data_IF_549949228577
#
_entry.id   IF_549949228577
#
_cell.length_a   1.000
_cell.length_b   1.000
_cell.length_c   1.000
_cell.angle_alpha   90.00
_cell.angle_beta   90.00
_cell.angle_gamma   90.00
#
_symmetry.space_group_name_H-M   'P 1'
#
loop_
_entity.id
_entity.type
_entity.pdbx_description
1 polymer ?
#
# COMPACT_ATOMS: atom_id res chain seq x y z
N UNK A 1 13.08 -19.01 71.33
CA UNK A 1 12.40 -17.37 70.53
C UNK A 1 11.94 -18.42 69.52
N UNK A 2 10.74 -18.74 68.85
CA UNK A 2 10.15 -18.82 67.80
C UNK A 2 9.98 -17.77 66.41
N UNK A 3 11.36 -17.25 65.79
CA UNK A 3 10.92 -16.64 64.80
C UNK A 3 9.24 -16.45 63.62
N UNK A 4 8.62 -16.10 63.55
CA UNK A 4 7.40 -16.07 62.75
C UNK A 4 7.71 -16.27 61.21
N UNK A 5 7.22 -17.18 59.96
CA UNK A 5 7.16 -17.19 59.20
C UNK A 5 5.68 -16.54 59.45
N UNK A 6 5.85 -15.27 58.27
CA UNK A 6 4.91 -14.96 57.43
C UNK A 6 4.62 -15.92 56.44
N UNK A 7 3.52 -16.42 56.49
CA UNK A 7 3.06 -16.99 54.78
C UNK A 7 2.19 -16.07 54.69
N UNK A 8 2.09 -15.17 53.73
CA UNK A 8 1.53 -14.76 52.58
C UNK A 8 0.75 -15.33 52.02
N UNK A 9 -0.33 -15.54 52.66
CA UNK A 9 -1.72 -16.12 51.98
C UNK A 9 -1.98 -15.27 50.86
N UNK A 10 -1.72 -15.31 49.46
CA UNK A 10 -2.15 -15.05 48.22
C UNK A 10 -3.26 -15.59 47.77
N UNK A 11 -4.69 -14.63 48.15
CA UNK A 11 -6.20 -14.52 47.91
C UNK A 11 -6.02 -15.20 46.95
N UNK A 12 -6.55 -15.68 45.95
CA UNK A 12 -6.20 -16.23 44.14
C UNK A 12 -7.41 -15.66 43.90
N UNK A 13 -7.41 -13.94 43.60
CA UNK A 13 -8.39 -13.23 42.41
C UNK A 13 -8.10 -13.74 41.46
N UNK A 14 -8.84 -14.28 40.20
CA UNK A 14 -8.34 -14.13 38.55
C UNK A 14 -7.99 -12.91 38.73
N UNK A 15 -6.92 -12.76 37.60
CA UNK A 15 -6.77 -11.66 36.89
C UNK A 15 -7.85 -10.72 36.56
N UNK A 16 -8.02 -9.40 36.96
CA UNK A 16 -9.24 -8.54 36.04
C UNK A 16 -8.76 -8.61 34.68
N UNK A 17 -10.00 -8.96 33.79
CA UNK A 17 -9.99 -8.99 32.87
C UNK A 17 -9.82 -7.49 32.14
N UNK A 18 -9.09 -7.25 31.20
CA UNK A 18 -8.92 -5.34 30.68
C UNK A 18 -9.00 -5.82 29.07
N UNK A 19 -9.95 -4.81 28.94
CA UNK A 19 -10.00 -4.03 27.33
C UNK A 19 -9.57 -3.32 26.87
N UNK A 20 -9.28 -3.18 24.96
CA UNK A 20 -8.24 -2.06 25.02
C UNK A 20 -8.43 -0.51 25.55
N UNK A 21 -9.90 -0.47 25.51
CA UNK A 21 -10.57 0.95 25.81
C UNK A 21 -10.26 1.33 27.28
N UNK A 22 -9.44 0.17 27.57
CA UNK A 22 -9.59 0.45 29.54
C UNK A 22 -7.81 0.81 29.97
N UNK A 23 -6.93 0.94 28.73
CA UNK A 23 -5.72 0.79 29.01
C UNK A 23 -5.41 2.00 29.06
N UNK A 24 -5.17 2.25 30.28
CA UNK A 24 -4.57 3.86 30.89
C UNK A 24 -2.48 3.62 31.09
N UNK A 25 -2.53 5.08 31.29
CA UNK A 25 -1.12 5.21 31.45
C UNK A 25 -0.76 4.63 32.74
N UNK A 26 0.23 3.20 33.05
CA UNK A 26 0.34 2.93 34.51
C UNK A 26 1.07 1.51 34.30
N UNK A 27 1.70 1.13 35.42
CA UNK A 27 1.50 -0.61 35.95
C UNK A 27 0.12 -1.00 35.97
N UNK A 28 -0.56 -1.52 35.80
CA UNK A 28 -1.68 -2.85 35.83
C UNK A 28 -1.64 -3.94 36.45
N UNK A 29 -1.84 -4.65 37.18
CA UNK A 29 -2.19 -6.12 37.86
C UNK A 29 -3.01 -6.16 37.09
N UNK A 30 -3.33 -6.25 35.89
CA UNK A 30 -4.77 -6.69 35.25
C UNK A 30 -4.09 -7.38 33.89
N UNK A 31 -5.08 -8.65 33.07
CA UNK A 31 -4.76 -9.06 31.92
C UNK A 31 -5.05 -8.73 31.04
N UNK A 32 -4.46 -8.42 30.15
CA UNK A 32 -5.06 -7.90 28.89
C UNK A 32 -5.06 -9.52 27.98
N UNK A 33 -6.44 -9.48 27.69
CA UNK A 33 -6.63 -10.69 26.50
C UNK A 33 -6.60 -10.28 25.14
N UNK A 34 -6.61 -11.10 23.99
CA UNK A 34 -5.92 -10.28 22.87
C UNK A 34 -6.00 -11.42 21.73
N UNK A 35 -6.44 -11.77 20.11
CA UNK A 35 -6.24 -12.13 19.48
C UNK A 35 -4.61 -11.20 18.56
N UNK A 36 -4.16 -11.93 18.04
CA UNK A 36 -3.42 -11.90 17.02
C UNK A 36 -3.69 -12.12 15.78
N UNK A 37 -4.44 -10.48 14.95
CA UNK A 37 -4.43 -10.99 13.70
C UNK A 37 -3.43 -11.00 12.68
N UNK A 38 -2.46 -10.49 12.85
CA UNK A 38 -1.48 -10.27 12.16
C UNK A 38 -0.11 -9.62 12.70
N UNK A 39 1.10 -9.74 12.25
CA UNK A 39 2.29 -9.89 12.95
C UNK A 39 3.48 -9.56 11.58
N UNK A 40 4.06 -8.91 11.39
CA UNK A 40 5.02 -8.15 10.38
C UNK A 40 6.14 -8.22 10.77
N UNK A 41 7.54 -8.13 9.99
CA UNK A 41 8.46 -7.53 10.44
C UNK A 41 8.84 -5.75 9.89
N UNK A 42 8.80 -5.33 11.08
CA UNK A 42 9.29 -3.66 10.50
C UNK A 42 10.73 -3.37 10.17
N UNK A 43 11.18 -3.36 9.01
CA UNK A 43 12.32 -3.02 8.70
C UNK A 43 12.67 -1.43 8.16
N UNK A 44 13.93 -1.07 8.64
CA UNK A 44 14.33 0.27 8.06
C UNK A 44 14.56 0.62 6.18
N UNK A 45 14.25 1.05 5.81
CA UNK A 45 13.86 0.86 4.29
C UNK A 45 16.00 0.94 3.80
N UNK A 46 16.46 1.92 4.53
CA UNK A 46 17.37 2.53 3.79
C UNK A 46 18.40 1.59 3.64
N UNK A 47 18.58 0.54 4.69
CA UNK A 47 19.89 -0.31 5.45
C UNK A 47 18.83 -1.63 5.50
N UNK A 48 17.42 -2.10 5.62
CA UNK A 48 17.39 -3.53 5.57
C UNK A 48 16.90 -3.63 7.12
N UNK A 49 17.39 -3.29 8.01
CA UNK A 49 17.68 -3.61 9.48
C UNK A 49 16.80 -3.62 10.19
N UNK A 50 16.61 -4.85 10.63
CA UNK A 50 15.12 -5.37 12.21
C UNK A 50 14.89 -3.77 12.92
N UNK A 51 13.64 -3.30 13.18
CA UNK A 51 13.28 -2.13 13.72
C UNK A 51 12.76 -2.79 14.66
N UNK A 52 11.73 -4.06 14.37
CA UNK A 52 10.92 -4.94 15.45
C UNK A 52 9.98 -5.54 14.84
N UNK A 53 8.83 -6.06 15.33
CA UNK A 53 8.01 -6.65 14.91
C UNK A 53 6.71 -6.22 15.19
N UNK A 54 5.92 -5.50 14.07
CA UNK A 54 4.40 -5.00 14.27
C UNK A 54 3.47 -5.93 13.90
N UNK A 55 2.48 -5.55 15.24
CA UNK A 55 1.32 -6.47 15.89
C UNK A 55 -0.20 -5.99 15.32
N UNK A 56 -1.08 -6.59 14.75
CA UNK A 56 -2.31 -6.83 14.68
C UNK A 56 -3.07 -6.90 15.83
N UNK A 57 -3.41 -5.86 16.58
CA UNK A 57 -4.86 -6.99 17.69
C UNK A 57 -5.67 -6.65 17.84
N UNK A 58 -6.48 -7.79 18.35
CA UNK A 58 -7.93 -7.67 18.09
C UNK A 58 -8.59 -8.07 19.48
N UNK A 59 -9.30 -7.21 20.45
CA UNK A 59 -9.72 -7.66 22.12
C UNK A 59 -11.71 -8.66 21.65
N UNK A 60 -12.11 -8.98 23.04
CA UNK A 60 -13.01 -9.96 22.55
C UNK A 60 -14.15 -8.92 22.49
N UNK A 61 -14.20 -7.50 22.23
CA UNK A 61 -15.22 -6.49 22.20
C UNK A 61 -14.99 -5.83 20.58
N UNK A 62 -14.16 -6.53 19.89
CA UNK A 62 -13.68 -6.58 18.72
C UNK A 62 -12.77 -5.06 18.56
N UNK A 63 -12.20 -4.40 19.37
CA UNK A 63 -11.54 -3.39 19.23
C UNK A 63 -10.39 -3.52 18.89
N UNK A 64 -9.21 -2.49 17.63
CA UNK A 64 -8.10 -2.89 17.06
C UNK A 64 -7.12 -1.99 17.53
N UNK A 65 -6.30 -2.89 17.90
CA UNK A 65 -4.94 -2.16 18.40
C UNK A 65 -3.72 -2.45 17.73
N UNK A 66 -2.69 -1.62 17.29
CA UNK A 66 -1.46 -1.57 16.64
C UNK A 66 -0.53 -2.04 18.17
N UNK A 67 0.29 -3.13 18.10
CA UNK A 67 1.22 -3.23 18.80
C UNK A 67 3.14 -3.17 18.05
N UNK A 68 3.57 -3.49 18.63
CA UNK A 68 5.33 -2.96 18.25
C UNK A 68 6.04 -3.81 19.83
N UNK A 69 6.69 -4.73 18.95
CA UNK A 69 8.27 -5.61 19.69
C UNK A 69 9.67 -5.14 19.23
N UNK A 70 9.76 -4.59 20.11
CA UNK A 70 11.48 -4.15 19.70
C UNK A 70 12.15 -5.24 18.70
N UNK A 71 13.24 -4.62 17.99
CA UNK A 71 14.24 -5.96 17.37
C UNK A 71 15.15 -6.50 18.67
N UNK A 72 15.00 -6.25 19.75
CA UNK A 72 15.91 -6.43 21.02
C UNK A 72 15.23 -7.51 21.32
N UNK A 73 13.61 -7.53 21.72
CA UNK A 73 13.34 -8.66 22.05
C UNK A 73 12.41 -9.53 20.83
N UNK A 74 12.38 -9.06 20.08
CA UNK A 74 11.93 -9.99 18.69
C UNK A 74 12.51 -11.89 18.58
N UNK A 75 14.00 -12.25 19.08
CA UNK A 75 14.29 -13.53 19.44
C UNK A 75 13.46 -14.35 20.65
N UNK A 76 12.99 -13.49 21.31
CA UNK A 76 11.83 -13.72 22.86
C UNK A 76 10.79 -14.60 22.42
N UNK A 77 9.72 -13.74 21.73
CA UNK A 77 8.29 -13.59 21.64
C UNK A 77 8.33 -13.98 20.33
N UNK A 78 8.75 -13.87 18.94
CA UNK A 78 8.62 -14.52 17.35
C UNK A 78 8.17 -15.54 17.44
N UNK A 79 9.43 -16.92 18.02
CA UNK A 79 9.30 -17.77 17.81
C UNK A 79 7.83 -18.63 18.21
N UNK A 80 6.90 -17.79 19.32
CA UNK A 80 5.95 -18.30 20.31
C UNK A 80 4.45 -17.70 19.70
N UNK A 81 4.61 -16.85 18.90
CA UNK A 81 3.90 -15.96 17.71
C UNK A 81 3.16 -16.58 16.81
N UNK A 82 1.61 -17.07 16.94
CA UNK A 82 1.11 -17.15 15.46
C UNK A 82 -0.04 -16.35 15.40
N UNK A 83 -0.31 -15.71 14.24
CA UNK A 83 -1.28 -15.62 13.52
C UNK A 83 -2.45 -16.21 13.91
N UNK A 84 -4.20 -15.83 14.16
CA UNK A 84 -5.07 -16.21 14.68
C UNK A 84 -5.31 -16.83 16.31
N UNK A 85 -3.91 -16.99 16.87
CA UNK A 85 -3.89 -17.39 18.14
C UNK A 85 -4.13 -16.30 19.35
N UNK A 86 -4.96 -16.70 19.96
CA UNK A 86 -5.23 -15.66 21.62
C UNK A 86 -3.99 -15.99 22.62
N UNK A 87 -3.40 -14.23 23.29
CA UNK A 87 -2.78 -14.12 23.77
C UNK A 87 -3.20 -13.16 25.10
N UNK A 88 -2.59 -14.06 26.74
CA UNK A 88 -2.98 -13.22 27.47
C UNK A 88 -1.57 -12.45 28.09
N UNK A 89 -1.55 -10.66 28.25
CA UNK A 89 -0.40 -10.07 28.74
C UNK A 89 -0.47 -9.99 30.09
N UNK A 90 0.20 -9.76 30.80
CA UNK A 90 0.89 -9.80 32.28
C UNK A 90 1.28 -8.59 32.47
N UNK A 91 1.35 -7.57 33.11
CA UNK A 91 2.66 -6.53 33.61
C UNK A 91 2.92 -5.42 32.23
N UNK A 92 1.75 -4.99 31.83
CA UNK A 92 2.13 -4.54 30.83
C UNK A 92 2.22 -2.51 31.10
N UNK A 93 3.42 -2.24 30.58
CA UNK A 93 3.73 -0.70 30.57
C UNK A 93 3.16 -0.73 28.67
N UNK A 94 2.80 0.72 28.24
CA UNK A 94 2.23 0.50 26.80
C UNK A 94 3.70 0.64 25.80
N UNK A 95 4.46 -0.31 26.54
CA UNK A 95 5.28 -1.13 25.88
C UNK A 95 5.56 -2.14 26.27
N UNK A 96 6.28 -3.41 25.41
CA UNK A 96 6.90 -5.03 26.02
C UNK A 96 7.94 -4.48 26.59
N UNK A 97 7.44 -4.25 28.20
CA UNK A 97 8.73 -3.92 29.14
C UNK A 97 9.67 -5.04 29.57
N UNK A 98 10.96 -4.94 30.54
CA UNK A 98 11.37 -5.66 31.40
C UNK A 98 9.73 -6.78 32.13
N UNK A 99 9.67 -7.82 32.03
CA UNK A 99 8.72 -8.55 33.10
C UNK A 99 7.35 -8.55 32.14
N UNK A 100 6.92 -8.09 31.07
CA UNK A 100 6.09 -8.80 30.30
C UNK A 100 6.17 -9.97 29.97
N UNK A 101 5.16 -10.78 30.38
CA UNK A 101 4.74 -12.11 30.35
C UNK A 101 3.67 -12.31 29.23
N UNK A 102 4.24 -12.81 27.96
CA UNK A 102 3.09 -13.12 26.88
C UNK A 102 2.92 -14.91 26.84
N UNK A 103 1.75 -15.04 26.77
CA UNK A 103 1.30 -16.78 27.09
C UNK A 103 0.27 -17.10 26.24
N UNK A 104 0.41 -17.99 25.30
CA UNK A 104 -1.11 -18.58 25.23
C UNK A 104 -2.24 -18.66 25.64
N UNK A 105 -3.11 -18.40 25.30
CA UNK A 105 -4.37 -19.24 26.02
C UNK A 105 -5.15 -20.08 25.46
N UNK A 106 -4.71 -21.54 25.78
CA UNK A 106 -5.28 -22.56 25.36
C UNK A 106 -6.84 -22.83 25.30
N UNK A 107 -7.03 -22.43 26.90
CA UNK A 107 -7.99 -23.27 27.57
C UNK A 107 -9.21 -22.10 27.59
N UNK A 108 -9.69 -21.43 26.46
CA UNK A 108 -11.16 -19.98 26.38
C UNK A 108 -12.26 -21.08 26.54
N UNK A 109 -13.12 -20.31 27.51
CA UNK A 109 -14.59 -20.85 27.46
C UNK A 109 -15.13 -20.76 26.11
N UNK A 110 -15.91 -21.84 26.07
CA UNK A 110 -17.27 -21.47 24.66
C UNK A 110 -17.53 -20.74 24.61
N UNK A 111 -18.03 -20.24 25.87
CA UNK A 111 -18.78 -18.69 26.06
C UNK A 111 -18.38 -16.88 25.46
N UNK A 112 -16.78 -17.34 24.95
CA UNK A 112 -15.87 -16.22 25.20
C UNK A 112 -15.23 -16.25 23.63
N UNK A 113 -16.39 -15.59 22.33
CA UNK A 113 -15.60 -15.45 21.49
C UNK A 113 -14.55 -14.20 20.63
N UNK A 114 -13.62 -14.12 20.32
CA UNK A 114 -12.84 -13.34 19.77
C UNK A 114 -13.30 -12.98 18.42
N UNK A 115 -13.20 -11.95 17.81
CA UNK A 115 -13.54 -11.50 16.08
C UNK A 115 -12.18 -12.23 15.72
N UNK A 116 -12.53 -12.76 14.22
CA UNK A 116 -11.33 -13.55 13.82
C UNK A 116 -10.45 -12.03 13.27
N UNK A 117 -10.90 -11.24 13.01
CA UNK A 117 -10.44 -9.64 11.81
C UNK A 117 -11.25 -8.50 11.75
N UNK A 118 -10.88 -7.55 11.44
CA UNK A 118 -11.56 -6.44 11.38
C UNK A 118 -11.47 -5.75 10.14
N UNK A 119 -11.96 -5.65 9.43
CA UNK A 119 -11.27 -4.91 8.09
C UNK A 119 -11.49 -3.60 8.20
N UNK A 120 -11.24 -2.82 7.57
CA UNK A 120 -10.86 -1.18 7.01
C UNK A 120 -11.15 -0.99 6.12
N UNK A 121 -12.52 -1.27 5.22
CA UNK A 121 -12.74 -0.63 4.05
C UNK A 121 -13.16 0.10 3.52
N UNK A 122 -12.72 0.95 2.72
CA UNK A 122 -12.36 2.60 2.24
C UNK A 122 -13.20 2.65 0.95
N UNK A 123 -13.55 3.85 0.78
CA UNK A 123 -14.08 4.31 -1.01
C UNK A 123 -13.18 4.73 -1.69
N UNK A 124 -13.06 4.46 -2.69
CA UNK A 124 -12.50 5.21 -3.97
C UNK A 124 -12.27 6.73 -3.58
N UNK A 125 -13.20 7.76 -2.94
CA UNK A 125 -12.72 9.00 -2.45
C UNK A 125 -12.19 9.29 -0.79
N UNK A 126 -11.77 7.87 -0.28
CA UNK A 126 -11.34 8.18 0.73
C UNK A 126 -9.51 7.97 0.54
N UNK A 127 -9.64 6.71 -0.53
CA UNK A 127 -8.11 6.58 -0.92
C UNK A 127 -7.99 8.13 -1.86
N UNK A 128 -8.78 8.52 -2.30
CA UNK A 128 -8.08 9.93 -3.51
C UNK A 128 -7.87 10.97 -2.01
N UNK A 129 -8.02 11.63 -1.14
CA UNK A 129 -8.54 12.11 0.09
C UNK A 129 -6.83 11.84 0.74
N UNK A 130 -6.38 10.36 0.85
CA UNK A 130 -5.25 9.94 1.71
C UNK A 130 -4.15 9.65 0.94
N UNK A 131 -4.15 10.10 0.10
CA UNK A 131 -2.98 9.79 -1.39
C UNK A 131 -1.59 10.17 -0.82
N UNK A 132 -0.75 9.69 -0.49
CA UNK A 132 0.38 9.65 0.17
C UNK A 132 0.61 9.96 0.95
N UNK A 133 -0.30 10.02 2.05
CA UNK A 133 -0.20 9.95 4.10
C UNK A 133 0.30 8.90 4.10
N UNK A 134 0.97 8.98 4.95
CA UNK A 134 1.37 7.27 5.82
C UNK A 134 0.75 7.59 7.51
N UNK A 135 -0.43 6.68 7.48
CA UNK A 135 -1.02 6.44 8.80
C UNK A 135 -2.10 5.55 9.07
N UNK A 136 -2.55 5.45 8.11
CA UNK A 136 -3.94 4.18 8.50
C UNK A 136 -3.36 2.74 7.97
N UNK A 137 -3.61 1.77 8.03
CA UNK A 137 -3.92 0.26 8.01
C UNK A 137 -5.50 0.37 6.66
N UNK A 138 -5.07 0.46 5.19
CA UNK A 138 -6.29 0.24 4.70
C UNK A 138 -6.36 -0.87 3.92
N UNK A 139 -7.96 -1.67 4.13
CA UNK A 139 -8.28 -3.04 3.39
C UNK A 139 -8.91 -2.62 1.85
N UNK A 140 -8.95 -3.21 1.16
CA UNK A 140 -9.80 -2.81 -0.35
C UNK A 140 -9.95 -4.59 -0.71
N UNK A 141 -11.46 -4.57 -0.89
CA UNK A 141 -12.24 -5.91 -1.69
C UNK A 141 -12.73 -5.27 -3.04
N UNK A 142 -12.26 -5.82 -3.92
CA UNK A 142 -13.17 -5.61 -5.53
C UNK A 142 -13.12 -6.79 -6.08
N UNK A 143 -13.40 -6.61 -7.46
CA UNK A 143 -13.29 -7.99 -8.60
C UNK A 143 -12.21 -7.68 -9.56
N UNK A 144 -11.73 -9.08 -9.33
CA UNK A 144 -10.15 -8.47 -10.75
C UNK A 144 -10.92 -8.68 -12.11
N UNK A 145 -10.00 -7.75 -13.26
CA UNK A 145 -10.52 -7.58 -14.13
C UNK A 145 -9.08 -8.07 -15.45
N UNK A 146 -7.84 -7.44 -15.10
CA UNK A 146 -6.84 -7.16 -15.95
C UNK A 146 -5.59 -8.17 -14.53
N UNK A 147 -4.88 -9.76 -14.95
CA UNK A 147 -3.93 -9.92 -13.94
C UNK A 147 -2.59 -10.11 -14.83
N UNK A 148 -1.85 -9.15 -14.82
CA UNK A 148 -0.41 -8.44 -15.34
C UNK A 148 -0.90 -8.11 -16.79
N UNK A 149 -1.90 -7.61 -17.29
CA UNK A 149 -2.20 -6.65 -18.13
C UNK A 149 -3.04 -7.70 -19.17
N UNK A 150 -3.43 -8.96 -18.27
CA UNK A 150 -3.75 -9.94 -19.36
C UNK A 150 -5.71 -10.11 -18.72
N UNK A 151 -6.62 -10.06 -19.61
CA UNK A 151 -7.67 -10.24 -19.71
C UNK A 151 -8.45 -11.58 -18.47
N UNK A 152 -9.27 -11.55 -17.67
CA UNK A 152 -9.90 -12.66 -17.45
C UNK A 152 -11.23 -13.58 -18.26
N UNK A 153 -11.27 -12.62 -19.70
CA UNK A 153 -11.89 -13.70 -20.42
C UNK A 153 -11.55 -15.10 -20.29
N UNK A 154 -10.40 -14.84 -20.40
CA UNK A 154 -9.74 -16.73 -20.57
C UNK A 154 -8.75 -16.79 -19.05
N UNK A 155 -8.48 -18.19 -18.69
CA UNK A 155 -7.88 -17.77 -17.28
C UNK A 155 -6.15 -17.60 -17.79
N UNK A 156 -6.26 -16.42 -17.39
CA UNK A 156 -4.53 -16.09 -17.94
C UNK A 156 -3.28 -16.94 -17.09
N UNK A 157 -2.71 -17.11 -17.99
CA UNK A 157 -1.30 -18.18 -18.01
C UNK A 157 -0.43 -16.83 -17.27
N UNK A 158 -0.35 -17.14 -15.82
CA UNK A 158 0.79 -16.57 -14.98
C UNK A 158 2.08 -17.14 -14.83
N UNK A 159 2.93 -16.40 -15.55
CA UNK A 159 4.64 -16.62 -15.61
C UNK A 159 4.73 -16.23 -14.25
N UNK A 160 5.65 -16.94 -13.18
CA UNK A 160 5.99 -16.38 -11.78
C UNK A 160 7.03 -15.27 -11.61
N UNK A 161 7.53 -15.08 -12.63
CA UNK A 161 9.00 -14.53 -12.51
C UNK A 161 8.75 -12.96 -13.76
N UNK A 162 7.24 -13.32 -14.32
CA UNK A 162 6.36 -11.92 -14.85
C UNK A 162 5.63 -11.15 -13.42
N UNK A 163 4.69 -12.20 -12.62
CA UNK A 163 4.22 -11.52 -12.05
C UNK A 163 5.00 -11.08 -10.57
N UNK A 164 6.05 -11.92 -10.35
CA UNK A 164 6.88 -10.71 -9.43
C UNK A 164 7.82 -9.33 -9.95
N UNK A 165 7.85 -9.35 -10.95
CA UNK A 165 8.51 -8.72 -11.87
C UNK A 165 7.91 -7.28 -12.38
N UNK A 166 6.19 -7.63 -13.11
CA UNK A 166 5.48 -6.67 -13.18
C UNK A 166 4.36 -5.91 -12.35
N UNK A 167 4.31 -6.80 -11.26
CA UNK A 167 3.99 -6.15 -10.15
C UNK A 167 2.97 -5.71 -10.70
N UNK A 168 1.44 -5.70 -10.97
CA UNK A 168 0.64 -5.07 -11.69
C UNK A 168 -0.91 -5.99 -11.32
N UNK A 169 -1.98 -5.89 -10.79
CA UNK A 169 -3.07 -6.41 -10.39
C UNK A 169 -3.86 -5.28 -10.81
N UNK A 170 -5.23 -5.35 -11.63
CA UNK A 170 -6.19 -4.52 -11.90
C UNK A 170 -7.47 -4.80 -10.93
N UNK A 171 -7.73 -4.23 -10.10
CA UNK A 171 -9.03 -4.64 -8.50
C UNK A 171 -10.35 -3.65 -9.61
N UNK A 172 -11.29 -4.33 -9.53
CA UNK A 172 -12.41 -2.74 -9.73
C UNK A 172 -13.48 -3.14 -8.66
N UNK A 173 -13.71 -2.10 -8.17
CA UNK A 173 -14.58 -1.68 -6.49
C UNK A 173 -14.70 -0.30 -7.66
N UNK A 174 -16.00 -0.59 -7.84
CA UNK A 174 -16.62 0.69 -8.59
C UNK A 174 -15.46 1.53 -9.36
N UNK A 175 -14.60 2.56 -9.40
CA UNK A 175 -14.02 2.82 -10.55
C UNK A 175 -12.90 2.15 -10.88
N UNK A 176 -12.18 1.88 -11.97
CA UNK A 176 -10.91 0.50 -11.93
C UNK A 176 -9.56 1.43 -10.99
N UNK A 177 -8.96 0.57 -10.12
CA UNK A 177 -8.13 1.11 -9.55
C UNK A 177 -6.71 -0.07 -9.85
N UNK A 178 -6.15 0.48 -10.04
CA UNK A 178 -3.85 0.10 -10.19
C UNK A 178 -4.03 -0.71 -8.51
N UNK A 179 -3.47 -1.80 -8.94
CA UNK A 179 -3.05 -2.49 -7.39
C UNK A 179 -2.02 -2.69 -7.95
N UNK A 180 -1.21 -2.76 -6.68
CA UNK A 180 0.55 -3.15 -7.37
C UNK A 180 0.93 -3.68 -5.83
N UNK A 181 1.11 -5.52 -6.04
CA UNK A 181 1.45 -6.31 -5.33
C UNK A 181 3.21 -6.59 -5.76
N UNK A 182 3.57 -6.60 -4.31
CA UNK A 182 5.41 -6.45 -4.01
C UNK A 182 5.40 -8.12 -3.18
N UNK A 183 6.34 -8.25 -3.55
CA UNK A 183 7.05 -9.47 -2.71
C UNK A 183 6.26 -10.86 -2.50
N UNK A 184 5.87 -10.48 -0.93
CA UNK A 184 5.16 -11.64 -0.37
C UNK A 184 3.98 -11.69 -0.59
N UNK A 185 3.43 -10.64 -0.98
CA UNK A 185 1.89 -10.32 -1.15
C UNK A 185 1.80 -10.88 -3.05
N UNK A 186 3.18 -10.60 -3.56
CA UNK A 186 2.74 -11.13 -4.64
C UNK A 186 2.77 -12.62 -5.20
N UNK A 187 3.56 -13.00 -4.21
CA UNK A 187 4.54 -14.99 -4.05
C UNK A 187 2.87 -15.35 -3.57
N UNK A 188 2.27 -14.90 -2.63
CA UNK A 188 0.96 -15.37 -2.19
C UNK A 188 -0.02 -15.52 -3.18
N UNK A 189 -0.52 -14.25 -3.57
CA UNK A 189 -1.60 -14.06 -4.93
C UNK A 189 -1.06 -15.10 -6.05
N UNK A 190 -0.18 -14.78 -6.68
CA UNK A 190 0.59 -16.39 -8.01
C UNK A 190 -0.28 -17.39 -7.06
N UNK A 191 0.52 -17.75 -5.64
CA UNK A 191 0.64 -19.30 -5.40
C UNK A 191 -1.19 -19.38 -5.61
N UNK A 192 -1.65 -18.69 -4.48
CA UNK A 192 -3.65 -18.63 -4.77
C UNK A 192 -4.22 -18.92 -6.15
N UNK A 193 -4.11 -17.86 -6.95
CA UNK A 193 -4.27 -17.43 -8.28
C UNK A 193 -4.30 -18.88 -9.27
N UNK A 194 -2.82 -19.62 -9.52
CA UNK A 194 -2.18 -20.95 -9.94
C UNK A 194 -3.04 -22.11 -9.53
N UNK A 195 -3.91 -22.16 -8.11
CA UNK A 195 -3.76 -23.87 -7.49
C UNK A 195 -5.19 -23.03 -7.09
N UNK A 196 -5.85 -22.16 -7.76
CA UNK A 196 -7.59 -22.31 -7.72
C UNK A 196 -8.10 -23.33 -9.02
N UNK A 197 -8.89 -23.63 -8.43
CA UNK A 197 -9.63 -24.65 -9.62
C UNK A 197 -10.51 -24.04 -10.90
N UNK A 198 -11.01 -22.97 -10.56
CA UNK A 198 -11.75 -21.98 -11.45
C UNK A 198 -10.68 -20.83 -11.19
N UNK A 199 -10.54 -20.05 -12.43
CA UNK A 199 -10.15 -18.42 -12.05
C UNK A 199 -10.62 -17.38 -11.32
N UNK A 200 -9.55 -17.10 -9.62
CA UNK A 200 -9.91 -15.82 -9.01
C UNK A 200 -11.40 -14.88 -9.52
N UNK A 201 -11.97 -14.65 -9.22
CA UNK A 201 -12.85 -13.18 -9.86
C UNK A 201 -12.45 -11.91 -8.53
N UNK A 202 -12.39 -12.39 -7.47
CA UNK A 202 -12.04 -11.38 -6.20
C UNK A 202 -11.22 -11.49 -5.55
N UNK A 203 -10.68 -10.31 -5.40
CA UNK A 203 -9.36 -10.21 -4.43
C UNK A 203 -9.68 -8.77 -3.27
N UNK A 204 -9.26 -9.23 -2.21
CA UNK A 204 -9.26 -8.58 -0.74
C UNK A 204 -7.81 -8.82 -0.91
N UNK A 205 -7.15 -7.26 -0.57
CA UNK A 205 -5.70 -7.08 0.04
C UNK A 205 -5.76 -5.87 1.19
N UNK A 206 -5.34 -6.61 2.40
CA UNK A 206 -5.49 -5.87 3.67
C UNK A 206 -4.28 -4.91 4.00
N UNK A 207 -3.98 -3.76 4.26
CA UNK A 207 -3.24 -2.53 4.55
C UNK A 207 -2.07 -2.12 3.78
N UNK A 208 -3.23 -1.96 2.51
CA UNK A 208 -2.75 -1.37 1.23
C UNK A 208 -2.35 0.43 1.22
N UNK A 209 -1.52 0.72 0.49
CA UNK A 209 -0.73 2.27 0.76
C UNK A 209 -1.44 2.86 -0.45
N UNK A 210 -2.16 3.68 -0.66
CA UNK A 210 -3.38 4.43 -1.39
C UNK A 210 -1.41 5.47 -2.50
N UNK A 211 -1.42 6.03 -3.21
CA UNK A 211 -0.25 6.34 -3.82
C UNK A 211 -0.65 6.73 -5.16
N UNK A 212 -0.03 8.12 -5.99
CA UNK A 212 0.29 8.41 -7.21
C UNK A 212 1.24 7.60 -8.00
N UNK A 213 0.35 7.04 -8.91
CA UNK A 213 1.69 6.55 -9.96
C UNK A 213 1.17 6.57 -11.36
N UNK A 214 1.93 7.24 -11.91
CA UNK A 214 1.71 7.73 -13.29
C UNK A 214 0.33 8.87 -13.57
N UNK A 215 0.41 9.45 -12.41
CA UNK A 215 -0.29 10.82 -12.14
C UNK A 215 -1.80 10.15 -11.74
N UNK A 216 -2.28 9.13 -11.65
CA UNK A 216 -3.24 7.85 -11.42
C UNK A 216 -3.29 8.12 -9.51
N UNK A 217 -4.09 7.64 -9.20
CA UNK A 217 -4.39 6.77 -8.10
C UNK A 217 -4.50 5.34 -8.18
N UNK A 218 -3.35 4.64 -7.63
CA UNK A 218 -2.56 3.48 -7.17
C UNK A 218 -2.60 3.16 -6.00
N UNK A 219 -3.28 1.54 -5.41
CA UNK A 219 -2.86 1.14 -4.39
C UNK A 219 -1.81 0.42 -4.19
N UNK A 220 -0.77 -0.11 -3.13
CA UNK A 220 0.41 -0.21 -3.42
C UNK A 220 0.31 -1.52 -2.00
N UNK A 221 0.45 -2.67 -2.09
CA UNK A 221 1.03 -3.26 -1.09
C UNK A 221 2.09 -3.53 -0.55
N UNK A 222 1.86 -3.29 1.06
CA UNK A 222 3.17 -3.26 1.71
C UNK A 222 3.38 -4.54 2.69
N UNK A 223 4.78 -4.40 3.35
CA UNK A 223 5.06 -5.80 3.80
C UNK A 223 4.29 -6.71 4.94
N UNK A 224 3.29 -5.74 5.47
CA UNK A 224 2.25 -6.21 6.20
C UNK A 224 0.84 -6.30 5.58
N UNK A 225 0.71 -6.74 3.87
CA UNK A 225 -0.37 -7.12 3.31
C UNK A 225 -0.54 -7.94 2.97
N UNK A 226 -1.88 -8.61 3.48
CA UNK A 226 -2.22 -10.10 2.65
C UNK A 226 -3.71 -10.04 1.71
N UNK A 227 -3.08 -11.14 1.59
CA UNK A 227 -4.04 -11.79 0.04
C UNK A 227 -4.67 -12.25 0.12
N UNK A 228 -6.15 -12.23 0.16
CA UNK A 228 -7.65 -13.25 0.00
C UNK A 228 -7.82 -13.34 -1.56
N UNK A 229 -8.66 -14.50 -1.89
CA UNK A 229 -9.20 -14.58 -2.66
C UNK A 229 -10.42 -14.94 -2.24
N UNK A 230 -11.37 -15.55 -4.06
CA UNK A 230 -12.67 -16.11 -3.71
C UNK A 230 -12.64 -17.32 -2.49
N UNK A 231 -13.45 -16.54 -1.80
CA UNK A 231 -14.28 -17.58 -0.65
C UNK A 231 -13.49 -17.84 0.62
N UNK A 232 -11.74 -17.05 0.69
CA UNK A 232 -11.03 -17.31 1.62
C UNK A 232 -11.48 -16.72 2.88
N UNK A 233 -12.53 -15.96 2.89
CA UNK A 233 -13.26 -15.33 4.27
C UNK A 233 -14.24 -14.77 3.85
N UNK A 234 -14.79 -14.17 4.96
CA UNK A 234 -16.28 -13.80 5.22
C UNK A 234 -16.43 -12.71 4.07
N UNK A 235 -15.42 -11.34 3.98
CA UNK A 235 -16.06 -10.25 3.22
C UNK A 235 -15.68 -10.77 1.56
N UNK A 236 -14.25 -11.99 1.55
CA UNK A 236 -14.66 -12.22 -0.05
C UNK A 236 -15.69 -13.35 -0.47
N UNK A 237 -16.50 -13.96 0.11
CA UNK A 237 -17.55 -14.59 0.18
C UNK A 237 -18.57 -13.99 -0.03
N UNK A 238 -18.64 -12.74 0.78
CA UNK A 238 -19.78 -11.87 0.79
C UNK A 238 -19.85 -10.85 -0.74
N UNK A 239 -18.68 -10.50 -1.19
CA UNK A 239 -18.89 -10.06 -2.41
C UNK A 239 -18.81 -10.79 -3.63
N UNK A 240 -18.24 -12.37 -3.19
CA UNK A 240 -18.20 -12.95 -4.73
C UNK A 240 -19.69 -13.53 -5.03
N UNK A 241 -20.59 -13.86 -3.66
CA UNK A 241 -22.08 -14.07 -3.84
C UNK A 241 -22.75 -12.35 -4.64
N UNK A 242 -22.46 -11.74 -4.46
CA UNK A 242 -23.22 -10.17 -4.56
C UNK A 242 -22.20 -9.99 -6.24
N UNK A 243 -21.32 -10.45 -6.12
CA UNK A 243 -20.59 -10.12 -7.78
C UNK A 243 -21.90 -11.41 -9.02
N UNK A 244 -22.13 -12.23 -8.28
CA UNK A 244 -22.89 -13.33 -9.05
C UNK A 244 -24.01 -13.20 -9.09
N UNK A 245 -24.60 -12.19 -8.53
CA UNK A 245 -25.98 -11.49 -8.21
C UNK A 245 -26.01 -10.69 -9.44
N UNK A 246 -24.68 -9.50 -9.75
CA UNK A 246 -24.78 -8.38 -10.15
C UNK A 246 -23.87 -8.74 -11.81
N UNK A 247 -24.33 -9.53 -12.11
CA UNK A 247 -23.63 -9.77 -13.59
C UNK A 247 -22.66 -8.62 -14.23
N UNK A 248 -23.91 -7.64 -14.63
CA UNK A 248 -23.95 -6.48 -15.42
C UNK A 248 -23.04 -5.91 -14.73
N UNK A 249 -22.92 -5.65 -13.82
CA UNK A 249 -21.39 -4.66 -13.10
C UNK A 249 -20.02 -5.33 -13.10
N UNK A 250 -20.50 -6.90 -13.28
CA UNK A 250 -18.89 -7.66 -13.75
C UNK A 250 -18.93 -7.53 -15.37
N UNK A 251 -19.66 -6.42 -16.37
CA UNK A 251 -19.77 -6.00 -17.57
C UNK A 251 -19.37 -4.49 -18.25
N UNK A 252 -19.41 -3.55 -16.76
CA UNK A 252 -19.52 -2.45 -17.48
C UNK A 252 -18.16 -1.76 -17.77
N UNK A 253 -17.06 -2.39 -17.44
CA UNK A 253 -15.70 -1.88 -17.78
C UNK A 253 -15.14 -2.79 -19.10
N UNK A 254 -14.79 -1.97 -20.32
CA UNK A 254 -14.36 -2.43 -21.13
C UNK A 254 -12.44 -2.81 -20.56
N UNK A 255 -12.21 -3.84 -20.84
CA UNK A 255 -10.78 -4.33 -20.62
C UNK A 255 -9.83 -3.62 -21.46
N UNK A 256 -9.79 -2.76 -22.73
CA UNK A 256 -9.42 -2.09 -23.94
C UNK A 256 -9.35 -1.39 -23.41
N UNK A 257 -9.88 -0.51 -22.83
CA UNK A 257 -9.32 1.05 -22.09
C UNK A 257 -8.97 1.22 -20.86
N UNK A 258 -9.05 -0.20 -20.19
CA UNK A 258 -7.38 -0.25 -18.82
C UNK A 258 -6.33 -1.30 -19.20
N UNK A 259 -6.54 -1.88 -20.18
CA UNK A 259 -5.06 -2.34 -20.95
C UNK A 259 -3.97 -1.78 -21.26
N UNK A 260 -4.00 -0.63 -21.50
CA UNK A 260 -3.55 0.71 -22.39
C UNK A 260 -1.98 1.37 -21.41
N UNK A 261 -1.65 0.15 -20.80
CA UNK A 261 -0.54 0.46 -20.24
C UNK A 261 0.39 -0.64 -19.79
N UNK A 262 1.00 -1.33 -21.41
CA UNK A 262 2.11 -2.01 -21.01
C UNK A 262 3.39 -1.15 -20.78
N UNK A 263 4.26 -1.31 -20.09
CA UNK A 263 5.59 -0.33 -20.24
C UNK A 263 6.06 -0.58 -21.48
N UNK A 264 5.96 0.52 -22.44
CA UNK A 264 6.47 0.48 -23.63
C UNK A 264 8.15 0.63 -24.04
N UNK A 265 8.30 0.08 -24.60
CA UNK A 265 10.02 0.26 -25.20
C UNK A 265 10.17 1.65 -25.66
N UNK A 266 11.12 2.12 -25.72
CA UNK A 266 11.42 3.60 -26.70
C UNK A 266 11.23 3.15 -28.16
N UNK A 267 11.54 2.30 -28.39
CA UNK A 267 11.48 1.46 -30.07
C UNK A 267 9.75 1.42 -29.97
N UNK A 268 9.19 1.07 -29.20
CA UNK A 268 7.93 0.93 -29.13
C UNK A 268 7.17 2.04 -29.69
N UNK A 269 7.35 3.53 -28.66
CA UNK A 269 6.55 4.63 -28.45
C UNK A 269 7.15 5.17 -29.54
N UNK A 270 8.53 5.18 -29.98
CA UNK A 270 8.68 5.33 -31.75
C UNK A 270 7.57 5.08 -33.08
N UNK A 271 7.50 3.06 -32.48
CA UNK A 271 6.54 2.86 -33.59
C UNK A 271 5.34 3.60 -33.49
N UNK A 272 4.80 3.77 -32.49
CA UNK A 272 3.18 4.37 -32.53
C UNK A 272 3.24 6.02 -32.70
N UNK A 273 4.58 6.53 -32.19
CA UNK A 273 4.52 8.07 -32.90
C UNK A 273 4.47 8.24 -34.25
N UNK A 274 4.95 7.11 -35.30
CA UNK A 274 5.02 6.94 -36.92
C UNK A 274 3.91 6.67 -37.26
N UNK A 275 2.85 6.38 -36.77
CA UNK A 275 1.29 5.93 -37.31
C UNK A 275 1.14 7.33 -37.70
N UNK A 276 0.15 7.28 -39.05
CA UNK A 276 -0.64 8.53 -39.74
C UNK A 276 -1.06 9.14 -38.95
N UNK A 277 -2.28 8.42 -38.13
CA UNK A 277 -3.26 8.99 -36.78
C UNK A 277 -2.98 8.58 -35.23
N UNK A 278 -1.69 8.71 -35.32
CA UNK A 278 -1.20 8.88 -33.96
C UNK A 278 -1.58 10.07 -32.79
N UNK A 279 -2.80 9.92 -32.01
CA UNK A 279 -3.31 10.97 -31.06
C UNK A 279 -1.90 11.06 -30.18
N UNK A 280 -2.43 12.32 -29.31
CA UNK A 280 -1.69 12.48 -27.80
C UNK A 280 -1.96 11.50 -27.03
N UNK A 281 -0.95 10.50 -26.82
CA UNK A 281 -1.28 9.83 -25.53
C UNK A 281 -0.46 9.42 -24.57
N UNK A 282 -0.55 9.06 -23.23
CA UNK A 282 0.28 8.82 -22.09
C UNK A 282 0.86 6.98 -21.99
N UNK A 283 2.07 7.05 -21.74
CA UNK A 283 2.95 5.85 -21.64
C UNK A 283 3.87 5.80 -20.48
N UNK A 284 4.16 3.85 -19.88
CA UNK A 284 4.62 3.93 -18.88
C UNK A 284 6.29 3.63 -19.89
N UNK A 285 7.34 3.77 -19.45
CA UNK A 285 8.74 3.51 -20.07
C UNK A 285 9.63 3.53 -18.93
N UNK A 286 10.73 2.50 -18.86
CA UNK A 286 11.40 2.27 -18.09
C UNK A 286 12.85 2.49 -19.12
N UNK A 287 13.46 3.68 -19.03
CA UNK A 287 14.65 3.92 -18.76
C UNK A 287 15.92 4.57 -18.56
N UNK A 288 17.14 5.04 -19.12
CA UNK A 288 18.06 5.24 -18.27
C UNK A 288 18.60 6.40 -18.71
N UNK A 289 18.77 7.33 -17.80
CA UNK A 289 19.08 8.45 -18.19
C UNK A 289 20.79 8.79 -18.74
N UNK A 290 20.85 9.18 -19.50
CA UNK A 290 22.64 9.40 -20.19
C UNK A 290 23.09 10.62 -20.26
N UNK A 291 22.57 11.50 -20.50
CA UNK A 291 23.23 13.01 -20.31
C UNK A 291 22.37 13.84 -20.61
N UNK A 292 22.43 15.01 -20.09
CA UNK A 292 21.79 16.63 -19.89
C UNK A 292 21.66 17.16 -21.67
N UNK A 293 21.28 17.50 -22.33
CA UNK A 293 20.98 18.41 -23.51
C UNK A 293 21.62 19.89 -22.83
N UNK A 294 22.65 20.15 -23.23
CA UNK A 294 23.47 21.31 -22.70
C UNK A 294 22.77 22.50 -23.35
N UNK A 295 22.40 22.37 -24.68
CA UNK A 295 22.08 23.07 -26.07
C UNK A 295 20.79 23.99 -26.26
N UNK A 296 20.09 23.57 -24.54
CA UNK A 296 18.87 24.22 -24.74
C UNK A 296 18.58 24.89 -23.40
N UNK A 297 17.57 26.26 -23.32
CA UNK A 297 17.48 26.32 -21.56
C UNK A 297 16.62 25.29 -20.52
N UNK A 298 17.56 25.13 -19.51
CA UNK A 298 17.10 23.91 -18.60
C UNK A 298 15.95 24.68 -17.52
N UNK A 299 15.44 25.76 -17.48
CA UNK A 299 14.11 26.23 -17.13
C UNK A 299 13.13 27.45 -17.60
N UNK A 300 12.40 27.45 -17.68
CA UNK A 300 11.67 28.47 -17.92
C UNK A 300 11.01 29.49 -16.60
N UNK A 301 10.69 30.84 -16.67
CA UNK A 301 9.90 31.58 -15.92
C UNK A 301 8.56 31.23 -16.27
N UNK A 302 7.74 30.49 -15.43
CA UNK A 302 6.39 30.23 -15.13
C UNK A 302 5.87 30.94 -14.30
N UNK A 303 4.43 31.16 -14.74
CA UNK A 303 4.05 31.72 -13.82
C UNK A 303 3.28 31.07 -12.54
N UNK A 304 3.60 31.17 -11.40
CA UNK A 304 2.88 30.42 -9.72
C UNK A 304 1.83 30.42 -9.82
N UNK A 305 0.71 30.58 -10.32
CA UNK A 305 -0.70 30.29 -10.54
C UNK A 305 -0.92 28.95 -11.51
N UNK A 306 -0.62 29.87 -12.98
CA UNK A 306 -1.52 29.15 -14.20
C UNK A 306 -0.57 28.09 -15.21
N UNK A 307 0.84 28.46 -14.64
CA UNK A 307 2.18 27.53 -14.60
C UNK A 307 2.69 27.79 -16.32
N UNK A 308 2.02 29.06 -17.18
CA UNK A 308 2.25 29.31 -18.50
C UNK A 308 3.60 30.05 -18.16
N UNK A 309 4.71 30.18 -19.50
CA UNK A 309 5.20 30.43 -19.55
C UNK A 309 5.70 31.83 -20.02
N UNK A 310 6.26 32.85 -18.78
CA UNK A 310 6.27 34.64 -19.03
C UNK A 310 6.92 34.79 -20.62
N UNK A 311 6.42 35.63 -20.95
CA UNK A 311 6.69 36.44 -21.96
C UNK A 311 7.33 37.88 -21.42
N UNK A 312 8.28 38.20 -22.69
CA UNK A 312 8.71 39.67 -21.77
C UNK A 312 8.20 40.54 -22.35
N UNK A 313 7.41 41.52 -21.56
CA UNK A 313 6.60 43.19 -22.07
C UNK A 313 7.48 44.19 -21.63
N UNK A 314 7.54 45.12 -22.28
CA UNK A 314 8.37 46.25 -21.98
C UNK A 314 8.59 46.60 -20.49
N UNK A 315 7.77 46.41 -19.67
CA UNK A 315 8.79 46.53 -18.39
C UNK A 315 8.32 45.54 -17.38
N UNK A 316 7.64 44.12 -17.45
CA UNK A 316 6.95 43.62 -16.86
C UNK A 316 6.95 41.89 -17.35
N UNK A 317 6.93 41.15 -16.42
CA UNK A 317 6.68 39.40 -17.14
C UNK A 317 5.66 39.78 -17.49
N UNK A 318 4.44 38.94 -18.75
CA UNK A 318 3.31 38.75 -19.30
C UNK A 318 2.79 37.64 -19.21
N UNK A 319 1.79 37.37 -18.91
CA UNK A 319 1.01 35.90 -19.25
C UNK A 319 0.26 35.35 -19.99
N UNK A 320 0.24 35.29 -21.26
CA UNK A 320 -0.73 35.09 -22.18
C UNK A 320 -2.06 34.64 -21.65
N UNK A 321 -1.97 33.29 -20.97
CA UNK A 321 -3.69 32.81 -20.62
C UNK A 321 -4.16 33.34 -18.87
N UNK A 322 -3.08 33.57 -18.60
CA UNK A 322 -3.49 34.05 -17.13
C UNK A 322 -4.21 35.75 -16.84
N UNK A 323 -4.14 36.40 -17.13
CA UNK A 323 -4.91 38.00 -17.34
C UNK A 323 -4.78 38.85 -15.83
N UNK A 324 -3.74 38.01 -15.37
CA UNK A 324 -3.61 38.69 -14.07
C UNK A 324 -1.98 39.71 -14.47
N UNK A 325 -1.82 41.18 -14.00
CA UNK A 325 -0.97 41.70 -14.29
C UNK A 325 0.33 42.16 -13.22
N UNK A 326 0.19 40.91 -12.18
CA UNK A 326 1.12 41.11 -10.93
C UNK A 326 1.58 39.73 -10.36
N UNK A 327 2.09 38.83 -11.13
CA UNK A 327 2.33 36.93 -10.39
C UNK A 327 3.66 37.28 -10.38
N UNK A 328 4.22 36.58 -9.69
CA UNK A 328 5.95 36.47 -8.95
C UNK A 328 6.15 35.05 -9.99
N UNK A 329 7.12 35.52 -10.81
CA UNK A 329 7.44 34.35 -11.84
C UNK A 329 8.14 33.47 -11.25
N UNK A 330 8.13 31.89 -11.33
CA UNK A 330 8.83 31.05 -10.54
C UNK A 330 9.73 30.24 -11.46
N UNK A 331 11.13 29.82 -11.21
CA UNK A 331 11.68 29.22 -12.35
C UNK A 331 11.27 27.50 -12.10
N UNK A 332 11.08 27.39 -13.53
CA UNK A 332 10.09 25.77 -13.54
C UNK A 332 11.29 24.81 -14.35
N UNK A 333 11.27 23.55 -14.25
CA UNK A 333 12.30 22.85 -15.37
C UNK A 333 11.78 22.85 -16.77
N UNK A 334 12.37 23.24 -17.61
CA UNK A 334 12.08 22.55 -19.03
C UNK A 334 13.60 21.96 -19.56
N UNK A 335 14.29 20.99 -18.48
CA UNK A 335 15.51 20.24 -19.12
C UNK A 335 14.87 19.08 -20.21
N UNK A 336 15.97 18.87 -21.01
CA UNK A 336 16.02 17.79 -22.32
C UNK A 336 16.78 17.14 -21.53
N UNK A 337 16.66 15.97 -21.69
CA UNK A 337 17.24 14.32 -21.07
C UNK A 337 17.53 13.84 -21.94
N UNK A 338 18.37 13.11 -22.55
CA UNK A 338 18.98 11.96 -23.20
C UNK A 338 19.00 10.96 -22.34
N UNK A 339 18.23 9.52 -22.65
CA UNK A 339 17.52 8.57 -22.46
C UNK A 339 17.82 7.18 -23.29
N UNK A 340 18.10 6.42 -22.68
CA UNK A 340 18.01 4.71 -23.46
C UNK A 340 17.43 3.85 -23.22
N UNK A 341 17.05 2.96 -23.67
CA UNK A 341 16.88 1.42 -23.42
C UNK A 341 17.73 0.51 -23.95
N UNK A 342 17.40 -0.51 -23.68
CA UNK A 342 18.66 -1.91 -23.93
C UNK A 342 18.99 -1.71 -25.55
N UNK A 343 18.27 -1.05 -26.77
CA UNK A 343 18.67 -0.89 -27.92
C UNK A 343 18.84 0.88 -28.49
N UNK A 344 17.69 1.31 -28.16
CA UNK A 344 17.03 3.04 -28.40
C UNK A 344 17.26 3.78 -27.42
N UNK A 345 17.65 4.84 -28.18
CA UNK A 345 17.90 6.37 -27.13
C UNK A 345 16.67 7.62 -27.53
N UNK A 346 16.58 8.18 -27.05
CA UNK A 346 15.11 9.20 -26.42
C UNK A 346 15.68 10.49 -25.89
N UNK A 347 14.86 11.88 -26.21
CA UNK A 347 14.90 12.75 -25.74
C UNK A 347 13.80 12.99 -25.18
N UNK A 348 13.87 12.93 -23.29
CA UNK A 348 12.31 13.26 -22.49
C UNK A 348 12.49 14.67 -22.39
N UNK A 349 11.28 15.87 -22.21
CA UNK A 349 11.93 16.76 -21.65
C UNK A 349 11.08 16.57 -20.24
N UNK A 350 12.08 17.35 -19.08
CA UNK A 350 11.43 16.93 -17.90
C UNK A 350 10.84 18.59 -17.42
N UNK A 351 9.45 18.58 -17.16
CA UNK A 351 8.68 19.99 -17.09
C UNK A 351 8.31 19.85 -15.74
N UNK A 352 8.19 21.42 -15.07
CA UNK A 352 7.98 21.22 -14.36
C UNK A 352 8.61 21.18 -12.82
N UNK A 353 7.55 20.47 -12.15
CA UNK A 353 7.75 19.84 -10.91
C UNK A 353 8.44 18.29 -11.16
N UNK A 354 8.28 18.02 -12.15
CA UNK A 354 9.01 16.66 -12.35
C UNK A 354 10.60 16.74 -12.34
N UNK A 355 11.24 17.66 -13.03
CA UNK A 355 12.53 17.97 -12.55
C UNK A 355 13.33 18.06 -10.90
N UNK A 356 12.22 18.83 -10.74
CA UNK A 356 12.54 19.13 -9.39
C UNK A 356 12.62 17.50 -8.09
N UNK A 357 11.93 16.41 -8.34
CA UNK A 357 11.65 15.27 -7.97
C UNK A 357 12.69 14.70 -8.62
N UNK A 358 12.66 14.77 -9.78
CA UNK A 358 14.10 13.90 -10.12
C UNK A 358 15.33 14.24 -9.18
N UNK A 359 15.64 15.98 -9.40
CA UNK A 359 17.06 16.14 -8.44
C UNK A 359 17.17 16.48 -7.22
N UNK A 360 15.73 16.38 -6.79
CA UNK A 360 15.76 16.99 -5.43
C UNK A 360 16.10 18.25 -5.23
N UNK A 361 16.72 18.99 -6.45
CA UNK A 361 16.25 20.27 -6.42
C UNK A 361 15.49 21.46 -7.40
N UNK A 362 15.12 22.51 -6.70
CA UNK A 362 14.61 23.37 -7.66
C UNK A 362 15.10 24.32 -8.63
N UNK A 363 14.40 24.97 -9.42
CA UNK A 363 15.26 24.93 -11.13
C UNK A 363 15.85 26.22 -11.29
N UNK A 364 15.51 26.82 -9.92
CA UNK A 364 16.60 27.87 -9.31
C UNK A 364 16.78 28.60 -7.72
#
# INVERSE_FOLDING_TARGET
MKSAVKSQLTTGKAPLAMYFNDISPGLSESQLRFRVIHFWEAKNIANGTLIGIELLLIDEHGTVMQGFISSSRAPTYLPHLKAGAIYTLQNLTLSFSNGSVLAPLDDIPVSVSFPTDRFRFHTHEDFQAHRGLSGDLYDVVGHLRLVSGQSLIDRPVLDEAEVIGTRRILVHSGPVMKLYLWDQAAKDFYKKFTSSEDTPTVLLVTTVNPKVIAGNLALSSMASSRVFIDKDIQPTIDYFSWLGSNPEIAKRVNADEVTRSETMTIGQIYAYIKQENAKEASFDCIATTDDLKRDSAWYYIGCSGCQTKATRGPSSLMYAKCGKNNVSGVAKYLAKISVYDKNDQAVFVLFGDAGSELTGKHAA
#
